data_IF_856037208911
#
_entry.id   IF_856037208911
#
_cell.length_a   1.000
_cell.length_b   1.000
_cell.length_c   1.000
_cell.angle_alpha   90.00
_cell.angle_beta   90.00
_cell.angle_gamma   90.00
#
_symmetry.space_group_name_H-M   'P 1'
#
loop_
_entity.id
_entity.type
_entity.pdbx_description
1 polymer ?
#
# COMPACT_ATOMS: atom_id res chain seq x y z
N UNK A 1 8.53 12.43 -4.31
CA UNK A 1 8.57 11.45 -3.52
C UNK A 1 9.40 10.71 -2.84
N UNK A 2 9.53 10.24 -1.40
CA UNK A 2 10.07 9.80 -0.71
C UNK A 2 10.31 7.90 -0.59
N UNK A 3 11.52 6.86 -0.42
CA UNK A 3 11.55 6.11 -0.04
C UNK A 3 12.34 5.06 0.53
N UNK A 4 11.96 4.54 0.98
CA UNK A 4 12.41 3.13 1.85
C UNK A 4 12.79 1.91 1.52
N UNK A 5 13.69 1.30 1.41
CA UNK A 5 13.86 -0.03 0.51
C UNK A 5 14.76 -1.02 1.02
N UNK A 6 14.63 -2.40 1.05
CA UNK A 6 15.67 -3.22 1.28
C UNK A 6 16.41 -4.11 0.32
N UNK A 7 16.00 -3.34 -1.15
CA UNK A 7 16.40 -3.98 -2.16
C UNK A 7 17.80 -3.30 -2.69
N UNK A 8 18.79 -4.21 -3.28
CA UNK A 8 19.72 -4.24 -3.54
C UNK A 8 19.99 -2.65 -4.73
N UNK A 9 20.64 -2.03 -4.27
CA UNK A 9 20.59 -0.91 -5.20
C UNK A 9 21.33 -1.32 -6.91
N UNK A 10 20.79 -0.67 -8.12
CA UNK A 10 21.97 -0.68 -8.89
C UNK A 10 22.22 0.30 -9.44
N UNK A 11 23.27 0.73 -10.55
CA UNK A 11 23.39 1.83 -11.18
C UNK A 11 22.81 2.59 -11.61
N UNK A 12 22.57 3.97 -10.96
CA UNK A 12 21.66 5.21 -11.53
C UNK A 12 20.86 5.50 -10.12
N UNK A 13 19.79 6.93 -10.63
CA UNK A 13 19.15 7.36 -9.53
C UNK A 13 17.88 6.50 -9.53
N UNK A 14 17.36 6.27 -8.66
CA UNK A 14 16.08 5.35 -8.27
C UNK A 14 16.27 3.71 -9.31
N UNK A 15 17.14 2.96 -9.13
CA UNK A 15 17.20 2.09 -9.38
C UNK A 15 17.55 0.83 -8.32
N UNK A 16 16.96 -0.19 -8.49
CA UNK A 16 17.20 -1.04 -7.36
C UNK A 16 16.33 -2.59 -7.97
N UNK A 17 17.28 -3.79 -7.67
CA UNK A 17 16.71 -5.10 -8.34
C UNK A 17 16.15 -5.67 -7.71
N UNK A 18 15.51 -6.49 -8.19
CA UNK A 18 14.66 -7.72 -7.60
C UNK A 18 14.97 -8.65 -6.29
N UNK A 19 16.35 -8.34 -6.34
CA UNK A 19 17.26 -9.47 -4.97
C UNK A 19 17.20 -8.17 -3.66
N UNK A 20 17.38 -8.81 -2.55
CA UNK A 20 17.72 -8.15 -1.30
C UNK A 20 19.08 -7.72 -1.09
N UNK A 21 19.03 -6.50 -0.46
CA UNK A 21 20.69 -6.18 -0.49
C UNK A 21 21.43 -7.13 0.41
N UNK A 22 22.17 -7.54 0.03
CA UNK A 22 23.62 -8.21 1.24
C UNK A 22 24.24 -7.35 2.17
N UNK A 23 24.17 -5.77 1.74
CA UNK A 23 25.26 -5.08 2.36
C UNK A 23 24.42 -3.83 3.22
N UNK A 24 23.31 -3.42 2.78
CA UNK A 24 22.35 -2.23 3.44
C UNK A 24 20.82 -3.22 3.83
N UNK A 25 20.77 -3.09 4.80
CA UNK A 25 19.20 -3.02 5.64
C UNK A 25 17.89 -2.40 5.07
N UNK A 26 18.50 -1.12 4.95
CA UNK A 26 17.64 0.09 4.87
C UNK A 26 18.76 1.05 3.78
N UNK A 27 18.12 1.16 2.59
CA UNK A 27 18.38 2.34 2.11
C UNK A 27 17.34 3.54 1.83
N UNK A 28 18.01 4.68 1.89
CA UNK A 28 17.25 5.54 1.76
C UNK A 28 16.98 7.17 0.74
N UNK A 29 15.91 7.29 0.55
CA UNK A 29 16.40 8.57 -1.15
C UNK A 29 14.61 9.17 -1.45
N UNK A 30 14.87 9.69 -2.24
CA UNK A 30 13.71 10.26 -3.10
C UNK A 30 14.19 9.82 -4.25
N UNK A 31 12.03 9.97 -5.67
CA UNK A 31 12.46 9.97 -6.52
C UNK A 31 11.30 11.35 -7.57
N UNK A 32 11.95 11.86 -8.13
CA UNK A 32 11.15 12.87 -9.14
C UNK A 32 10.08 12.19 -9.99
N UNK A 33 8.84 12.04 -9.58
CA UNK A 33 8.17 11.74 -11.10
C UNK A 33 7.73 13.06 -11.94
N UNK A 34 7.19 12.15 -13.21
CA UNK A 34 6.17 13.57 -13.73
C UNK A 34 5.17 13.13 -14.09
N UNK A 35 4.24 13.78 -14.66
CA UNK A 35 2.72 13.36 -14.99
C UNK A 35 2.90 13.87 -16.13
N UNK A 36 1.51 13.21 -17.52
CA UNK A 36 1.65 13.84 -18.35
C UNK A 36 -0.10 14.77 -18.02
N UNK A 37 -0.03 16.09 -18.73
CA UNK A 37 -1.02 17.28 -18.49
C UNK A 37 -2.29 16.80 -18.71
N UNK A 38 -2.62 15.43 -19.51
CA UNK A 38 -4.07 15.36 -19.97
C UNK A 38 -4.25 13.68 -18.71
N UNK A 39 -3.51 13.59 -17.43
CA UNK A 39 -3.30 12.26 -16.95
C UNK A 39 -4.63 12.61 -16.12
N UNK A 40 -5.02 10.85 -16.30
CA UNK A 40 -6.23 10.28 -15.86
C UNK A 40 -6.30 9.53 -14.26
N UNK A 41 -6.96 9.61 -13.33
CA UNK A 41 -7.20 9.25 -12.13
C UNK A 41 -7.16 7.91 -12.14
N UNK A 42 -6.43 7.09 -11.86
CA UNK A 42 -6.40 5.83 -11.67
C UNK A 42 -5.52 5.13 -12.74
N UNK A 43 -5.07 5.67 -13.55
CA UNK A 43 -3.93 5.07 -14.99
C UNK A 43 -3.18 5.61 -14.62
N UNK A 44 -1.84 4.73 -15.02
CA UNK A 44 -0.07 5.20 -15.12
C UNK A 44 0.26 5.38 -16.61
N UNK A 45 0.09 6.25 -17.10
CA UNK A 45 -0.07 6.42 -18.58
C UNK A 45 1.38 5.49 -19.15
N UNK A 46 1.86 4.89 -19.88
CA UNK A 46 2.72 3.92 -20.39
C UNK A 46 2.73 3.66 -21.77
N UNK A 47 4.13 3.29 -22.22
CA UNK A 47 3.92 3.12 -23.78
C UNK A 47 3.07 2.00 -23.92
N UNK A 48 2.25 1.79 -25.03
CA UNK A 48 1.91 0.25 -25.40
C UNK A 48 2.74 -0.54 -25.48
N UNK A 49 3.72 -0.69 -26.03
CA UNK A 49 5.09 -1.53 -25.85
C UNK A 49 5.98 -1.23 -25.72
N UNK A 50 6.57 -1.96 -24.74
CA UNK A 50 8.73 -1.49 -23.81
C UNK A 50 9.73 -0.70 -24.72
N UNK A 51 9.36 -1.38 -26.19
CA UNK A 51 10.49 -0.89 -27.17
C UNK A 51 10.15 0.59 -27.65
N UNK A 52 8.77 1.19 -26.80
CA UNK A 52 8.76 2.57 -27.98
C UNK A 52 9.25 3.32 -26.54
N UNK A 53 9.48 4.89 -27.49
CA UNK A 53 10.18 5.18 -26.41
C UNK A 53 9.29 6.12 -25.32
N UNK A 54 9.47 5.92 -24.25
CA UNK A 54 8.71 7.05 -23.31
C UNK A 54 8.65 8.78 -23.55
N UNK A 55 7.93 9.14 -23.64
CA UNK A 55 7.74 10.52 -23.83
C UNK A 55 7.11 11.32 -22.50
N UNK A 56 7.32 12.27 -21.44
CA UNK A 56 7.07 12.82 -20.11
C UNK A 56 5.44 13.34 -20.47
N UNK A 57 5.16 14.10 -21.92
CA UNK A 57 3.95 14.41 -22.50
C UNK A 57 2.81 13.28 -22.48
N UNK A 58 3.47 12.27 -22.46
CA UNK A 58 1.70 11.04 -22.86
C UNK A 58 1.95 10.11 -21.39
N UNK A 59 2.88 10.11 -20.76
CA UNK A 59 3.27 9.05 -19.64
C UNK A 59 3.58 9.45 -18.50
N UNK A 60 3.63 8.79 -17.20
CA UNK A 60 4.23 8.71 -15.92
C UNK A 60 6.08 8.24 -15.88
N UNK A 61 6.37 9.01 -15.83
CA UNK A 61 7.96 8.91 -15.78
C UNK A 61 8.75 9.04 -14.87
N UNK A 62 9.40 8.49 -13.78
CA UNK A 62 10.63 8.51 -13.31
C UNK A 62 11.79 9.67 -13.78
N UNK A 63 12.10 10.85 -13.69
CA UNK A 63 12.72 11.42 -14.42
C UNK A 63 14.42 11.60 -13.25
N UNK A 64 14.30 12.04 -12.10
CA UNK A 64 15.39 12.03 -11.20
C UNK A 64 15.44 10.94 -10.16
N UNK A 65 16.15 10.90 -9.12
CA UNK A 65 16.08 10.87 -8.39
C UNK A 65 17.81 11.03 -7.55
N UNK A 66 17.70 10.39 -5.73
CA UNK A 66 19.13 10.70 -5.19
C UNK A 66 18.80 9.52 -4.39
N UNK A 67 19.60 8.61 -3.92
CA UNK A 67 19.93 7.68 -2.44
C UNK A 67 20.49 9.03 -1.84
N UNK A 68 20.04 8.91 -0.17
CA UNK A 68 19.94 9.90 0.70
C UNK A 68 20.26 8.97 2.31
N UNK A 69 21.33 9.69 2.91
CA UNK A 69 21.54 9.28 3.99
C UNK A 69 20.50 9.41 4.79
N UNK A 70 20.76 8.95 5.96
CA UNK A 70 19.58 9.37 7.11
C UNK A 70 19.16 10.57 7.32
N UNK A 71 20.25 11.17 7.57
CA UNK A 71 20.26 12.83 8.23
C UNK A 71 19.75 13.90 6.74
N UNK A 72 19.91 13.56 6.02
CA UNK A 72 19.70 13.98 4.60
C UNK A 72 18.05 13.85 3.66
N UNK A 73 17.88 12.53 4.26
CA UNK A 73 16.37 12.09 4.28
C UNK A 73 15.43 13.11 5.12
N UNK A 74 15.81 12.90 6.66
CA UNK A 74 15.02 13.49 7.43
C UNK A 74 14.74 14.71 7.24
N UNK A 75 15.76 15.38 6.90
CA UNK A 75 15.84 17.05 6.36
C UNK A 75 14.92 17.11 5.13
N UNK A 76 15.13 16.43 4.17
CA UNK A 76 14.54 16.81 2.93
C UNK A 76 12.97 16.05 3.39
N UNK A 77 12.59 15.59 4.45
CA UNK A 77 11.01 14.95 4.22
C UNK A 77 10.50 15.93 4.92
N UNK A 78 11.22 16.69 6.50
CA UNK A 78 10.36 17.53 7.11
C UNK A 78 9.52 18.74 6.56
N UNK A 79 11.23 19.38 5.35
CA UNK A 79 10.54 20.06 4.62
C UNK A 79 9.06 19.74 3.84
N UNK A 80 9.30 18.70 3.28
CA UNK A 80 7.77 18.02 2.80
C UNK A 80 6.47 17.92 3.56
N UNK A 81 6.92 17.97 4.92
CA UNK A 81 6.02 17.54 5.67
C UNK A 81 5.02 18.60 5.87
N UNK A 82 6.16 19.96 6.68
CA UNK A 82 5.70 20.95 6.63
C UNK A 82 4.80 21.19 8.10
N UNK A 83 3.89 22.38 7.93
CA UNK A 83 3.29 22.25 9.29
C UNK A 83 1.92 21.80 9.59
N UNK A 84 1.41 20.77 8.36
CA UNK A 84 0.48 19.39 8.53
C UNK A 84 1.21 18.25 9.04
N UNK A 85 2.30 18.25 8.81
CA UNK A 85 3.20 17.01 9.00
C UNK A 85 2.03 15.87 8.93
N UNK A 86 1.86 15.67 7.81
CA UNK A 86 1.07 14.56 7.10
C UNK A 86 1.60 13.56 6.45
N UNK A 87 1.76 12.41 6.33
CA UNK A 87 2.18 11.53 5.05
C UNK A 87 1.89 9.99 4.40
N UNK A 88 1.87 9.67 3.76
CA UNK A 88 1.04 8.80 3.05
C UNK A 88 1.93 7.68 3.03
N UNK A 89 2.16 6.43 3.31
CA UNK A 89 2.76 5.42 3.20
C UNK A 89 2.45 4.03 1.97
N UNK A 90 3.08 4.09 0.78
CA UNK A 90 2.27 2.45 0.10
C UNK A 90 3.47 1.94 0.54
N UNK A 91 2.64 0.20 0.31
CA UNK A 91 3.87 -0.87 0.20
C UNK A 91 2.90 -1.86 -0.82
N UNK A 92 3.91 -2.48 -1.83
CA UNK A 92 3.26 -2.92 -2.42
C UNK A 92 2.97 -4.19 -2.47
N UNK A 93 2.19 -4.92 -3.32
CA UNK A 93 2.58 -6.20 -3.38
C UNK A 93 3.52 -7.31 -4.25
N UNK A 94 3.02 -8.47 -4.58
CA UNK A 94 3.75 -9.33 -4.88
C UNK A 94 3.97 -8.86 -6.97
N UNK A 95 4.84 -9.69 -7.18
CA UNK A 95 5.60 -8.99 -8.81
C UNK A 95 5.20 -7.78 -9.06
N UNK A 96 6.34 -6.61 -8.55
CA UNK A 96 6.44 -5.30 -8.72
C UNK A 96 7.70 -5.03 -8.58
N UNK A 97 7.97 -4.29 -9.67
CA UNK A 97 9.27 -3.85 -10.40
C UNK A 97 9.52 -2.37 -8.96
N UNK A 98 11.08 -2.31 -8.81
CA UNK A 98 10.81 -0.80 -7.64
C UNK A 98 10.51 0.07 -8.73
N UNK A 99 10.43 0.64 -9.89
CA UNK A 99 10.25 0.98 -10.56
C UNK A 99 8.54 1.66 -10.64
N UNK A 100 7.74 0.42 -10.66
CA UNK A 100 6.68 0.27 -10.88
C UNK A 100 6.09 1.03 -9.30
N UNK A 101 7.09 0.64 -8.41
CA UNK A 101 6.09 0.88 -6.70
C UNK A 101 6.26 2.07 -6.72
N UNK A 102 7.23 2.83 -7.39
CA UNK A 102 7.84 4.30 -7.52
C UNK A 102 6.60 4.98 -8.34
N UNK A 103 6.31 4.49 -9.54
CA UNK A 103 4.79 5.26 -9.97
C UNK A 103 3.53 5.46 -9.34
N UNK A 104 3.58 3.89 -8.37
CA UNK A 104 2.26 3.67 -8.29
C UNK A 104 1.69 4.49 -7.23
N UNK A 105 2.97 4.78 -6.10
CA UNK A 105 3.10 5.85 -5.16
C UNK A 105 3.21 6.95 -5.77
N UNK A 106 3.68 7.83 -6.07
CA UNK A 106 3.25 8.70 -7.09
C UNK A 106 1.52 9.49 -7.81
N UNK A 107 1.47 8.24 -8.14
CA UNK A 107 -0.24 8.51 -9.09
C UNK A 107 -0.92 7.92 -8.18
N UNK A 108 -1.10 7.38 -6.66
CA UNK A 108 -2.07 7.39 -5.58
C UNK A 108 -1.85 8.26 -5.15
N UNK A 109 -0.48 9.18 -4.67
CA UNK A 109 -0.36 10.90 -3.83
C UNK A 109 -1.08 11.57 -4.99
N UNK A 110 -0.68 11.66 -6.18
CA UNK A 110 -1.35 12.82 -7.25
C UNK A 110 -2.68 12.64 -7.19
N UNK A 111 -3.44 11.50 -7.61
CA UNK A 111 -4.84 11.33 -7.74
C UNK A 111 -5.38 11.54 -6.17
N UNK A 112 -5.22 11.00 -5.61
CA UNK A 112 -5.38 11.49 -3.69
C UNK A 112 -5.36 12.82 -3.40
N UNK A 113 -5.09 13.63 -4.28
CA UNK A 113 -4.48 15.12 -3.84
C UNK A 113 -3.79 15.22 -2.84
N UNK A 114 -2.91 14.09 -2.57
CA UNK A 114 -2.32 14.12 -1.19
C UNK A 114 -1.37 15.54 -1.04
N UNK A 115 -1.59 16.13 -0.16
CA UNK A 115 -1.27 17.48 -0.07
C UNK A 115 -0.20 17.50 1.39
N UNK A 116 0.69 15.85 1.64
CA UNK A 116 1.77 15.45 3.04
C UNK A 116 3.21 15.12 1.62
N UNK A 117 3.61 14.38 2.69
CA UNK A 117 4.41 13.80 2.10
C UNK A 117 4.39 12.09 1.76
N UNK A 118 4.40 11.94 0.21
CA UNK A 118 4.59 10.61 -0.19
C UNK A 118 5.52 10.12 0.01
N UNK A 119 5.48 8.33 0.41
CA UNK A 119 6.68 7.65 0.67
C UNK A 119 6.15 6.06 0.04
N UNK A 120 6.96 5.59 -0.08
CA UNK A 120 7.13 4.20 -0.40
C UNK A 120 8.05 3.76 0.18
N UNK A 121 7.55 2.51 0.77
CA UNK A 121 8.05 0.93 1.36
C UNK A 121 8.43 0.20 0.26
N UNK A 122 9.30 -0.30 -0.47
CA UNK A 122 9.70 -1.41 -1.71
C UNK A 122 10.72 -2.39 -1.07
N UNK A 123 9.51 -3.84 -0.78
CA UNK A 123 10.40 -4.91 -0.72
C UNK A 123 10.95 -6.08 -2.05
N UNK A 124 11.87 -6.69 -1.91
CA UNK A 124 12.41 -7.45 -3.13
C UNK A 124 11.31 -7.85 -3.90
N UNK A 125 10.65 -7.47 -3.96
CA UNK A 125 10.06 -8.64 -5.07
C UNK A 125 10.29 -8.68 -6.57
N UNK A 126 10.29 -10.03 -6.80
CA UNK A 126 11.18 -9.98 -8.23
C UNK A 126 10.77 -9.68 -9.65
N UNK A 127 9.89 -9.23 -9.29
CA UNK A 127 9.12 -8.59 -10.76
C UNK A 127 8.69 -10.05 -12.10
N UNK A 128 8.45 -11.12 -11.53
CA UNK A 128 8.11 -12.25 -12.61
C UNK A 128 7.21 -13.12 -11.85
N UNK A 129 5.92 -13.16 -12.39
CA UNK A 129 5.03 -14.29 -11.88
C UNK A 129 4.89 -15.77 -11.52
N UNK A 130 6.34 -16.21 -12.70
CA UNK A 130 6.65 -17.21 -11.75
C UNK A 130 7.58 -17.45 -10.61
N UNK A 131 7.65 -16.50 -9.76
CA UNK A 131 8.99 -16.52 -8.31
C UNK A 131 7.60 -15.92 -7.74
N UNK A 132 6.30 -16.21 -6.98
CA UNK A 132 5.32 -16.25 -6.11
C UNK A 132 6.32 -16.89 -4.92
N UNK A 133 7.08 -18.16 -4.95
CA UNK A 133 7.42 -18.79 -3.58
C UNK A 133 8.84 -17.66 -3.20
N UNK A 134 9.59 -17.41 -3.95
CA UNK A 134 10.68 -16.42 -4.23
C UNK A 134 10.28 -14.99 -3.01
N UNK A 135 9.20 -14.31 -3.92
CA UNK A 135 8.64 -13.13 -2.97
C UNK A 135 7.86 -13.59 -1.91
N UNK A 136 7.14 -14.52 -1.57
CA UNK A 136 6.79 -14.98 -0.09
C UNK A 136 8.03 -15.46 0.70
N UNK A 137 9.12 -15.83 0.33
CA UNK A 137 10.20 -15.65 1.37
C UNK A 137 11.24 -14.47 1.37
N UNK A 138 10.87 -13.83 0.49
CA UNK A 138 11.16 -12.39 0.11
C UNK A 138 10.39 -11.21 1.09
N UNK A 139 9.16 -11.38 1.19
CA UNK A 139 8.28 -10.25 1.87
C UNK A 139 8.69 -10.83 4.05
N UNK A 140 8.49 -11.75 3.57
CA UNK A 140 9.13 -12.91 5.10
C UNK A 140 9.92 -12.18 5.80
N UNK A 141 11.29 -11.98 4.82
CA UNK A 141 12.60 -11.66 5.08
C UNK A 141 12.52 -10.15 5.25
N UNK A 142 11.97 -9.32 4.80
CA UNK A 142 11.75 -7.72 4.89
C UNK A 142 10.64 -6.84 6.33
N UNK A 143 10.12 -8.43 7.33
CA UNK A 143 9.16 -7.96 8.20
C UNK A 143 10.13 -6.46 9.03
N UNK A 144 11.04 -6.97 9.18
CA UNK A 144 12.09 -6.67 10.31
C UNK A 144 12.69 -5.09 9.65
N UNK A 145 12.63 -5.35 8.00
CA UNK A 145 12.77 -3.30 7.02
C UNK A 145 11.54 -2.85 7.27
N UNK A 146 10.62 -3.36 7.07
CA UNK A 146 9.17 -2.58 7.04
C UNK A 146 9.17 -2.06 8.47
N UNK A 147 9.30 -2.67 9.54
CA UNK A 147 9.22 -1.94 11.16
C UNK A 147 10.04 -1.18 11.47
N UNK A 148 11.40 -1.35 11.24
CA UNK A 148 12.20 -0.27 11.45
C UNK A 148 11.87 1.13 10.20
N UNK A 149 11.38 0.92 9.07
CA UNK A 149 11.26 2.29 8.35
C UNK A 149 9.89 2.83 8.93
N UNK A 150 9.07 1.42 9.12
CA UNK A 150 7.63 2.64 10.10
C UNK A 150 8.13 3.34 11.51
N UNK A 151 9.51 2.12 11.94
CA UNK A 151 9.33 3.15 13.44
C UNK A 151 10.47 4.48 13.11
N UNK A 152 11.51 4.41 12.31
CA UNK A 152 12.30 5.23 11.92
C UNK A 152 11.27 6.61 11.60
N UNK A 153 10.51 6.40 10.65
CA UNK A 153 9.21 7.91 9.92
C UNK A 153 8.29 7.99 10.91
N UNK A 154 7.94 7.01 12.36
CA UNK A 154 7.52 7.74 13.09
C UNK A 154 7.89 8.65 14.12
N UNK A 155 9.22 7.96 14.29
CA UNK A 155 9.96 8.95 15.17
C UNK A 155 10.22 10.27 15.28
N UNK A 156 10.24 10.49 13.58
CA UNK A 156 10.41 12.19 13.05
C UNK A 156 9.55 12.84 13.84
N UNK A 157 10.02 14.25 14.33
CA UNK A 157 9.18 15.16 15.23
C UNK A 157 8.11 15.61 14.08
N UNK A 158 8.60 15.89 13.27
CA UNK A 158 7.71 16.22 11.64
C UNK A 158 6.54 15.65 11.55
N UNK A 159 6.49 14.64 11.74
CA UNK A 159 5.47 13.27 11.16
C UNK A 159 4.38 13.13 12.53
N UNK A 160 3.04 13.84 12.47
CA UNK A 160 1.92 13.63 13.11
C UNK A 160 0.80 13.35 12.59
N UNK A 161 0.94 12.92 11.33
CA UNK A 161 -0.32 12.14 10.68
C UNK A 161 0.53 11.66 9.80
N UNK A 162 -0.17 10.00 9.73
CA UNK A 162 0.00 8.87 8.72
C UNK A 162 -0.98 7.92 8.06
N UNK A 163 -1.14 8.07 6.92
CA UNK A 163 -1.76 7.05 6.12
C UNK A 163 -0.88 6.34 5.87
N UNK A 164 -1.38 4.87 5.67
CA UNK A 164 -0.66 3.96 5.11
C UNK A 164 -1.63 2.86 4.08
N UNK A 165 -1.19 2.48 3.07
CA UNK A 165 -2.08 1.57 2.01
C UNK A 165 -0.51 0.96 1.80
N UNK A 166 -1.14 -0.97 1.86
CA UNK A 166 -0.73 -1.68 1.43
C UNK A 166 -1.62 -2.51 0.64
N UNK A 167 -0.77 -3.13 -0.17
CA UNK A 167 -1.65 -4.43 -1.27
C UNK A 167 -1.31 -5.70 -0.98
N UNK A 168 -2.20 -6.82 -1.11
CA UNK A 168 -2.16 -8.11 -1.50
C UNK A 168 -0.78 -8.91 -0.26
N UNK A 169 0.12 -8.93 -0.86
CA UNK A 169 1.43 -9.73 -0.07
C UNK A 169 2.43 -8.89 0.74
N UNK A 170 1.89 -7.01 0.11
CA UNK A 170 2.58 -6.38 1.53
C UNK A 170 1.91 -6.40 2.18
N UNK A 171 0.51 -6.60 2.60
CA UNK A 171 0.11 -6.76 4.03
C UNK A 171 0.59 -7.63 5.02
N UNK A 172 1.28 -8.73 4.64
CA UNK A 172 1.90 -9.67 5.50
C UNK A 172 3.12 -9.14 6.16
N UNK A 173 4.28 -7.74 5.63
CA UNK A 173 4.58 -7.64 6.49
C UNK A 173 4.47 -6.32 7.02
N UNK A 174 3.72 -5.59 6.94
CA UNK A 174 2.90 -4.67 7.66
C UNK A 174 1.86 -5.40 8.65
N UNK A 175 1.11 -6.05 8.42
CA UNK A 175 0.59 -6.50 9.75
C UNK A 175 1.41 -7.16 10.64
N UNK A 176 2.66 -7.78 10.26
CA UNK A 176 3.63 -7.95 11.39
C UNK A 176 4.37 -6.97 12.15
N UNK A 177 4.30 -5.92 11.35
CA UNK A 177 5.25 -4.63 11.76
C UNK A 177 4.33 -3.44 12.65
N UNK A 178 2.99 -3.74 12.16
CA UNK A 178 1.84 -2.89 13.20
C UNK A 178 1.68 -3.86 14.45
N UNK A 179 1.39 -4.89 14.63
CA UNK A 179 1.38 -5.83 15.90
C UNK A 179 2.35 -5.35 16.63
N UNK A 180 3.71 -5.85 16.39
CA UNK A 180 5.25 -5.00 17.19
C UNK A 180 5.21 -3.69 17.06
N UNK A 181 4.70 -2.69 16.24
CA UNK A 181 4.44 -1.34 16.55
C UNK A 181 3.53 -0.97 17.87
N UNK A 182 2.59 -1.54 17.92
CA UNK A 182 1.18 -1.22 18.68
C UNK A 182 2.11 -1.79 19.91
N UNK A 183 2.34 -2.83 20.17
CA UNK A 183 3.03 -3.48 21.35
C UNK A 183 4.52 -2.87 21.71
N UNK A 184 5.44 -2.25 21.06
CA UNK A 184 6.50 -1.77 21.84
C UNK A 184 6.40 -0.63 22.00
N UNK A 185 5.73 0.49 20.84
CA UNK A 185 5.68 1.80 20.95
C UNK A 185 4.11 2.45 20.55
N UNK A 186 2.97 2.09 21.17
CA UNK A 186 1.74 2.62 21.29
C UNK A 186 1.77 4.25 21.17
N UNK A 187 2.55 5.29 21.65
CA UNK A 187 2.89 6.74 21.66
C UNK A 187 2.97 6.65 20.13
N UNK A 188 4.00 6.05 19.39
CA UNK A 188 4.20 6.20 17.87
C UNK A 188 2.76 5.46 17.03
N UNK A 189 2.36 4.51 17.46
CA UNK A 189 1.61 3.80 16.71
C UNK A 189 0.18 5.02 16.33
N UNK A 190 -0.39 5.92 17.92
CA UNK A 190 -1.31 7.00 17.63
C UNK A 190 -1.00 8.15 16.50
N UNK A 191 0.11 8.26 15.97
CA UNK A 191 -0.20 9.14 14.93
C UNK A 191 -0.33 8.15 13.70
N UNK A 192 -0.85 6.91 13.73
CA UNK A 192 -1.39 6.31 12.33
C UNK A 192 -3.32 6.88 12.50
N UNK A 193 -3.10 7.73 11.12
CA UNK A 193 -4.28 7.45 11.37
C UNK A 193 -5.48 7.20 10.35
N UNK A 194 -5.15 6.19 9.25
CA UNK A 194 -5.80 4.98 8.63
C UNK A 194 -4.59 4.21 7.91
N UNK A 195 -5.12 2.61 8.30
CA UNK A 195 -4.44 1.32 7.79
C UNK A 195 -5.42 0.67 7.26
N UNK A 196 -5.08 1.31 5.61
CA UNK A 196 -6.07 0.50 4.21
C UNK A 196 -5.26 -0.45 4.01
N UNK A 197 -5.71 -1.66 3.61
CA UNK A 197 -5.43 -2.90 3.90
C UNK A 197 -6.42 -3.21 2.52
N UNK A 198 -5.40 -3.20 1.29
CA UNK A 198 -6.00 -3.42 0.26
C UNK A 198 -6.01 -4.95 -0.48
N UNK A 199 -7.01 -5.94 -0.81
CA UNK A 199 -7.05 -7.37 -1.32
C UNK A 199 -5.47 -7.94 -0.13
N UNK A 200 -5.78 -7.75 1.03
CA UNK A 200 -4.68 -9.08 1.60
C UNK A 200 -4.77 -10.43 1.34
N UNK A 201 -3.51 -10.60 0.96
CA UNK A 201 -2.87 -11.78 0.33
C UNK A 201 -2.29 -12.45 2.01
N UNK A 202 -3.03 -12.57 2.76
CA UNK A 202 -2.75 -13.24 4.27
C UNK A 202 -3.73 -14.46 4.68
N UNK A 203 -3.38 -15.49 5.70
CA UNK A 203 -4.41 -16.46 5.62
C UNK A 203 -5.37 -15.69 6.69
N UNK A 204 -7.26 -16.28 6.09
CA UNK A 204 -7.54 -15.79 6.07
C UNK A 204 -8.00 -16.13 7.80
N UNK A 205 -7.90 -17.06 8.28
CA UNK A 205 -7.71 -17.72 9.90
C UNK A 205 -6.54 -17.08 10.43
N UNK A 206 -5.53 -16.84 10.04
CA UNK A 206 -4.44 -15.64 11.03
C UNK A 206 -5.02 -14.50 10.77
N UNK A 207 -5.57 -14.13 9.78
CA UNK A 207 -6.23 -12.56 10.21
C UNK A 207 -7.02 -12.53 11.13
N UNK A 208 -7.89 -13.60 10.90
CA UNK A 208 -9.00 -13.48 11.75
C UNK A 208 -8.71 -13.91 13.35
N UNK A 209 -7.76 -14.40 13.71
CA UNK A 209 -7.74 -15.11 15.17
C UNK A 209 -6.40 -14.11 15.46
N UNK A 210 -5.62 -13.85 14.94
CA UNK A 210 -4.34 -13.24 15.08
C UNK A 210 -4.28 -11.67 14.97
N UNK A 211 -4.46 -11.24 13.71
CA UNK A 211 -4.40 -9.82 13.25
C UNK A 211 -5.36 -8.82 13.93
N UNK A 212 -6.56 -9.21 13.79
CA UNK A 212 -7.57 -8.29 13.51
C UNK A 212 -8.18 -8.36 15.28
N UNK A 213 -7.48 -9.34 16.05
CA UNK A 213 -7.76 -9.31 17.73
C UNK A 213 -7.14 -7.86 18.20
N UNK A 214 -5.64 -8.21 17.72
CA UNK A 214 -4.93 -7.26 18.11
C UNK A 214 -4.79 -5.95 17.59
N UNK A 215 -5.25 -5.47 16.49
CA UNK A 215 -5.65 -4.54 16.12
C UNK A 215 -6.42 -4.03 16.36
N UNK A 216 -7.97 -4.40 16.65
CA UNK A 216 -8.82 -3.77 17.66
C UNK A 216 -8.49 -3.59 18.55
N UNK A 217 -8.04 -4.39 19.76
CA UNK A 217 -7.44 -4.12 21.01
C UNK A 217 -6.29 -2.74 21.13
N UNK A 218 -5.86 -2.46 20.26
CA UNK A 218 -5.13 -0.87 20.23
C UNK A 218 -5.43 0.17 19.57
N UNK A 219 -6.82 -0.24 19.43
CA UNK A 219 -8.20 0.94 18.61
C UNK A 219 -7.28 1.23 17.24
N UNK A 220 -6.94 0.43 16.67
CA UNK A 220 -6.07 0.64 15.20
C UNK A 220 -7.02 0.85 13.99
N UNK A 221 -7.18 2.34 13.21
CA UNK A 221 -7.90 2.44 12.57
C UNK A 221 -7.83 1.98 11.21
N UNK A 222 -8.42 0.56 10.90
CA UNK A 222 -8.40 -0.31 9.56
C UNK A 222 -9.57 -0.33 9.16
N UNK A 223 -9.11 -0.23 7.88
CA UNK A 223 -9.63 0.04 6.53
C UNK A 223 -10.02 -1.28 5.44
N UNK A 224 -10.23 -2.14 5.51
CA UNK A 224 -10.43 -3.44 4.69
C UNK A 224 -11.02 -3.38 3.32
N UNK A 225 -10.07 -3.79 2.32
CA UNK A 225 -11.09 -3.41 0.79
C UNK A 225 -10.73 -4.97 0.37
N UNK A 226 -11.98 -5.77 0.44
CA UNK A 226 -11.89 -7.43 -0.24
C UNK A 226 -12.63 -7.39 -1.49
N UNK A 227 -12.79 -8.57 -2.55
CA UNK A 227 -13.25 -8.75 -3.42
C UNK A 227 -13.20 -10.04 -3.74
N UNK A 228 -14.53 -10.86 -4.34
CA UNK A 228 -14.80 -12.04 -4.60
C UNK A 228 -14.05 -12.15 -6.08
N UNK A 229 -13.67 -11.12 -6.56
CA UNK A 229 -13.40 -11.55 -8.33
C UNK A 229 -11.90 -10.99 -8.53
N UNK A 230 -11.25 -11.47 -7.18
CA UNK A 230 -9.23 -10.95 -7.34
C UNK A 230 -9.19 -12.50 -7.69
N UNK A 231 -8.47 -12.28 -9.26
CA UNK A 231 -7.94 -13.56 -9.71
C UNK A 231 -6.70 -13.90 -8.97
N UNK A 232 -5.90 -12.78 -8.41
CA UNK A 232 -4.68 -13.25 -7.95
C UNK A 232 -4.95 -13.90 -6.55
N UNK A 233 -5.50 -12.87 -5.88
CA UNK A 233 -6.09 -14.11 -4.42
C UNK A 233 -6.49 -15.22 -4.71
N UNK A 234 -7.22 -15.53 -5.90
CA UNK A 234 -8.07 -16.88 -6.26
C UNK A 234 -6.66 -18.08 -6.60
N UNK A 235 -5.46 -17.62 -7.12
CA UNK A 235 -4.74 -18.34 -7.53
C UNK A 235 -3.60 -18.58 -6.39
N UNK A 236 -3.67 -17.54 -4.92
CA UNK A 236 -2.90 -17.46 -3.69
C UNK A 236 -3.27 -18.81 -3.32
N UNK A 237 -4.77 -18.28 -3.18
CA UNK A 237 -6.08 -19.62 -2.44
C UNK A 237 -5.38 -21.13 -2.88
N UNK A 238 -5.29 -21.23 -4.29
CA UNK A 238 -4.97 -23.24 -4.58
C UNK A 238 -3.57 -22.96 -4.66
N UNK A 239 -2.91 -21.95 -4.64
CA UNK A 239 -1.17 -22.76 -4.10
C UNK A 239 -1.21 -22.84 -2.59
N UNK A 240 -1.77 -22.31 -1.51
CA UNK A 240 -2.08 -22.55 -0.28
C UNK A 240 -3.00 -23.46 0.43
N UNK A 241 -4.01 -23.79 -0.25
CA UNK A 241 -5.31 -24.85 0.34
C UNK A 241 -5.87 -23.82 1.03
N UNK A 242 -6.08 -22.78 1.24
CA UNK A 242 -6.65 -21.93 2.28
C UNK A 242 -7.08 -20.72 1.89
N UNK A 243 -7.93 -20.10 2.75
CA UNK A 243 -8.67 -18.99 2.09
C UNK A 243 -7.85 -17.52 2.26
N UNK A 244 -7.85 -16.62 1.93
CA UNK A 244 -7.30 -15.29 2.07
C UNK A 244 -7.55 -14.36 2.14
N UNK A 245 -7.41 -13.49 2.93
CA UNK A 245 -8.19 -12.24 3.81
C UNK A 245 -8.46 -11.88 3.41
N UNK A 246 -8.11 -10.93 1.73
CA UNK A 246 -8.59 -10.13 0.97
C UNK A 246 -9.64 -10.50 -0.24
N UNK A 247 -10.11 -11.58 0.24
CA UNK A 247 -11.19 -12.66 -0.77
C UNK A 247 -12.76 -12.55 0.02
N UNK A 248 -13.58 -11.92 -0.93
CA UNK A 248 -14.94 -11.63 -0.40
C UNK A 248 -15.58 -12.53 -0.77
N UNK A 249 -16.21 -13.45 0.73
CA UNK A 249 -17.17 -14.36 0.74
C UNK A 249 -18.49 -14.66 1.14
N UNK A 250 -19.32 -15.17 0.84
CA UNK A 250 -20.59 -15.69 2.12
C UNK A 250 -20.62 -16.76 2.09
N UNK A 251 -20.74 -17.16 3.59
CA UNK A 251 -21.11 -15.83 4.59
C UNK A 251 -19.89 -14.96 4.88
N UNK A 252 -20.19 -13.41 4.78
CA UNK A 252 -19.61 -12.54 5.34
C UNK A 252 -19.05 -12.92 6.92
N UNK A 253 -17.44 -12.74 6.84
CA UNK A 253 -16.84 -12.26 8.04
C UNK A 253 -16.34 -11.03 8.38
N UNK A 254 -17.29 -10.24 8.90
CA UNK A 254 -17.29 -9.08 9.60
C UNK A 254 -16.29 -9.15 10.98
N UNK A 255 -15.82 -7.89 10.48
CA UNK A 255 -14.56 -7.71 12.10
C UNK A 255 -14.92 -6.73 12.60
N UNK A 256 -15.41 -6.70 14.50
CA UNK A 256 -15.15 -5.60 14.95
C UNK A 256 -13.76 -4.74 15.23
N UNK A 257 -14.14 -3.77 14.74
CA UNK A 257 -13.49 -2.44 14.56
C UNK A 257 -12.60 -2.51 13.10
N UNK A 258 -13.07 -2.87 12.50
CA UNK A 258 -12.54 -3.12 10.86
C UNK A 258 -13.51 -2.48 9.87
N UNK A 259 -13.14 -1.75 9.33
CA UNK A 259 -14.19 -0.96 8.10
C UNK A 259 -14.05 -1.84 6.98
N UNK A 260 -14.94 -2.77 6.36
CA UNK A 260 -15.01 -3.87 5.37
C UNK A 260 -15.71 -3.01 4.32
N UNK A 261 -15.00 -3.26 2.94
CA UNK A 261 -15.42 -2.31 2.15
C UNK A 261 -15.43 -3.44 1.22
N UNK A 262 -16.89 -3.94 0.89
CA UNK A 262 -16.47 -5.01 -0.60
C UNK A 262 -16.78 -4.42 -1.90
N UNK A 263 -15.49 -4.41 -2.77
CA UNK A 263 -15.20 -3.53 -3.83
C UNK A 263 -15.47 -4.98 -5.17
N UNK A 264 -16.28 -5.40 -4.88
CA UNK A 264 -16.75 -7.36 -5.79
C UNK A 264 -17.69 -6.47 -7.19
N UNK A 265 -18.12 -5.23 -6.91
CA UNK A 265 -19.14 -4.56 -7.88
C UNK A 265 -18.68 -4.04 -8.93
N UNK A 266 -16.58 -3.66 -8.50
CA UNK A 266 -16.14 -3.04 -9.31
C UNK A 266 -15.33 -3.66 -10.49
N UNK A 267 -16.04 -3.81 -12.08
CA UNK A 267 -15.66 -4.51 -13.29
C UNK A 267 -14.12 -4.56 -13.01
N UNK A 268 -13.54 -5.56 -12.67
CA UNK A 268 -11.90 -5.81 -12.81
C UNK A 268 -11.19 -5.70 -13.90
N UNK A 269 -11.76 -5.07 -14.75
CA UNK A 269 -11.02 -4.50 -16.13
C UNK A 269 -10.08 -3.48 -16.06
N UNK A 270 -8.76 -4.49 -15.59
CA UNK A 270 -7.51 -4.20 -16.08
C UNK A 270 -6.66 -4.96 -15.01
N UNK A 271 -6.58 -5.89 -14.98
CA UNK A 271 -5.50 -6.92 -14.05
C UNK A 271 -6.26 -7.17 -12.75
N UNK A 272 -6.81 -7.78 -12.41
CA UNK A 272 -7.44 -8.07 -11.07
C UNK A 272 -6.53 -8.41 -9.61
N UNK A 273 -6.16 -7.21 -9.58
CA UNK A 273 -4.99 -7.10 -8.72
C UNK A 273 -4.32 -5.60 -8.53
N UNK A 274 -5.10 -4.46 -9.08
CA UNK A 274 -4.74 -3.19 -9.02
C UNK A 274 -5.71 -2.21 -8.61
N UNK A 275 -7.07 -2.65 -8.61
CA UNK A 275 -8.26 -1.90 -8.60
C UNK A 275 -8.23 -0.89 -7.69
N UNK A 276 -7.18 -1.04 -6.25
CA UNK A 276 -7.28 -0.40 -5.64
C UNK A 276 -6.77 0.94 -5.57
N UNK A 277 -5.82 1.28 -6.62
CA UNK A 277 -5.14 2.03 -7.44
C UNK A 277 -5.65 2.55 -8.95
N UNK A 278 -6.42 1.70 -9.58
CA UNK A 278 -6.87 1.90 -10.58
C UNK A 278 -8.18 2.14 -10.79
N UNK A 279 -9.15 2.00 -10.14
CA UNK A 279 -10.64 2.82 -10.42
C UNK A 279 -10.73 3.63 -9.66
N UNK A 280 -11.28 4.88 -10.59
CA UNK A 280 -11.47 5.68 -10.05
C UNK A 280 -12.28 5.94 -8.82
N UNK A 281 -13.35 4.40 -8.36
CA UNK A 281 -14.17 4.51 -7.29
C UNK A 281 -13.72 4.38 -6.22
N UNK A 282 -12.57 3.55 -6.02
CA UNK A 282 -11.53 3.37 -5.00
C UNK A 282 -10.50 4.39 -4.29
N UNK A 283 -10.02 4.77 -5.54
CA UNK A 283 -9.49 6.44 -4.93
C UNK A 283 -9.89 7.37 -4.79
N UNK A 284 -11.60 7.69 -5.10
CA UNK A 284 -12.43 8.32 -4.59
C UNK A 284 -12.79 8.60 -3.18
N UNK A 285 -13.02 7.09 -2.98
CA UNK A 285 -13.40 6.54 -1.93
C UNK A 285 -12.39 6.82 -0.60
N UNK A 286 -10.59 6.12 -1.24
CA UNK A 286 -9.76 6.63 -0.47
C UNK A 286 -9.77 8.53 -0.32
N UNK A 287 -9.84 9.23 -1.23
CA UNK A 287 -9.77 10.39 -1.03
C UNK A 287 -10.67 11.16 0.23
N UNK A 288 -11.85 10.50 0.27
CA UNK A 288 -13.15 10.86 1.34
C UNK A 288 -12.54 10.12 2.72
N UNK A 289 -11.84 8.97 2.61
CA UNK A 289 -11.33 8.32 3.96
C UNK A 289 -10.37 9.36 4.70
N UNK A 290 -9.18 9.27 3.73
CA UNK A 290 -7.94 10.25 3.81
C UNK A 290 -8.38 11.48 4.35
N UNK A 291 -10.02 12.12 4.00
CA UNK A 291 -10.25 13.51 4.73
C UNK A 291 -11.02 13.73 6.22
N UNK A 292 -11.12 11.84 6.39
CA UNK A 292 -12.03 12.10 7.98
C UNK A 292 -13.75 11.76 7.36
N UNK A 293 -13.97 11.03 6.65
CA UNK A 293 -15.32 11.17 6.42
C UNK A 293 -15.25 9.99 6.56
N UNK A 294 -16.50 9.89 7.26
CA UNK A 294 -16.89 7.83 7.76
C UNK A 294 -17.51 7.28 6.80
N UNK A 295 -17.96 5.83 6.69
CA UNK A 295 -18.12 5.28 5.40
C UNK A 295 -19.65 5.37 5.24
N UNK A 296 -20.21 5.50 5.36
CA UNK A 296 -21.82 6.17 5.55
C UNK A 296 -21.55 7.78 5.38
N UNK A 297 -20.96 8.35 5.19
CA UNK A 297 -20.41 9.81 4.27
C UNK A 297 -19.76 9.82 2.88
N UNK A 298 -19.60 8.37 2.93
CA UNK A 298 -18.57 7.88 1.42
C UNK A 298 -19.78 8.24 0.40
N UNK A 299 -19.84 8.61 -0.60
CA UNK A 299 -20.75 9.10 -1.63
C UNK A 299 -21.11 7.95 -2.85
N UNK A 300 -20.01 7.48 -2.83
CA UNK A 300 -20.00 5.71 -3.47
C UNK A 300 -20.28 4.37 -2.94
N UNK A 301 -20.54 4.52 -1.31
CA UNK A 301 -20.66 3.51 -0.80
C UNK A 301 -22.10 3.43 -0.21
N UNK A 302 -22.65 2.14 -0.05
CA UNK A 302 -24.05 1.61 -0.05
C UNK A 302 -23.32 0.86 1.66
N UNK A 303 -24.54 0.85 2.36
CA UNK A 303 -24.10 -0.14 3.49
C UNK A 303 -25.39 -1.35 3.54
N UNK A 304 -24.88 -2.95 3.84
CA UNK A 304 -25.13 -3.59 3.99
C UNK A 304 -25.36 -4.37 4.88
N UNK A 305 -26.45 -4.62 5.52
CA UNK A 305 -26.64 -5.92 6.71
C UNK A 305 -26.79 -7.28 6.31
N UNK A 306 -25.63 -8.07 7.20
CA UNK A 306 -25.36 -9.32 7.33
C UNK A 306 -25.28 -10.10 8.43
N UNK A 307 -25.21 -11.24 8.71
CA UNK A 307 -25.07 -12.04 9.76
C UNK A 307 -23.84 -11.31 10.53
N UNK A 308 -23.66 -10.96 11.82
CA UNK A 308 -22.53 -10.60 12.12
C UNK A 308 -22.12 -8.97 12.35
N UNK A 309 -22.73 -7.94 11.42
CA UNK A 309 -23.13 -6.67 11.61
C UNK A 309 -23.18 -6.29 10.22
N UNK A 310 -22.45 -5.00 9.94
CA UNK A 310 -23.01 -3.99 8.65
C UNK A 310 -21.52 -4.06 7.98
N UNK A 311 -21.20 -4.50 6.76
CA UNK A 311 -20.62 -3.71 5.90
C UNK A 311 -20.53 -3.24 4.60
N UNK A 312 -19.68 -2.09 3.79
CA UNK A 312 -20.13 -1.33 2.69
C UNK A 312 -19.84 -2.28 1.48
N UNK A 313 -20.57 -1.76 0.17
CA UNK A 313 -19.85 -2.21 -1.21
C UNK A 313 -19.96 -1.26 -1.73
N UNK A 314 -19.43 -0.88 -2.93
CA UNK A 314 -19.75 0.21 -3.80
C UNK A 314 -21.42 0.42 -4.54
N UNK A 315 -21.95 1.25 -4.65
CA UNK A 315 -22.80 1.81 -5.07
C UNK A 315 -22.87 1.10 -6.76
N UNK A 316 -23.54 0.60 -7.32
CA UNK A 316 -23.27 0.06 -9.14
C UNK A 316 -23.35 1.64 -10.00
#
# INVERSE_FOLDING_TARGET
MFYGTNRQALAGDCRFSGARSSVEALSYGKCRVSFPPDHRVGIIESPFFDWMKSNPDDHVMIKNGRRLDREQFNQSLALRLGERGASLIFIHGYNVSFEDSVKRTAQLAYDLQFKGAPLLFSWPSSGSESQYRADESAIAQSYPAVYDFLKDHLENPGVKKVYIVAHSMGNRALTQALLRLYSESPDLAAKLQEIVLAAPDIDAGEFADKIVPELRRQGAPVTLYVSANDKALALSQVFHGAARAGMFRKPVVIYSGVELIDASALSTDFIGHSYYGDKLSVVADMYYLFKGAKAVDRFNLQVVTAPGGQYWEFKP
#
